data_IF_281979062495
#
_entry.id   IF_281979062495
#
_cell.length_a   1.000
_cell.length_b   1.000
_cell.length_c   1.000
_cell.angle_alpha   90.00
_cell.angle_beta   90.00
_cell.angle_gamma   90.00
#
_symmetry.space_group_name_H-M   'P 1'
#
loop_
_entity.id
_entity.type
_entity.pdbx_description
1 polymer ?
#
# COMPACT_ATOMS: atom_id res chain seq x y z
N UNK A 1 13.03 33.10 43.11
CA UNK A 1 12.96 31.82 42.59
C UNK A 1 12.17 31.85 41.61
N UNK A 2 12.74 31.43 40.31
CA UNK A 2 12.44 31.00 38.44
C UNK A 2 11.44 30.43 39.04
N UNK A 3 10.35 30.22 38.51
CA UNK A 3 9.05 29.34 38.37
C UNK A 3 9.29 28.42 37.28
N UNK A 4 9.73 26.98 38.09
CA UNK A 4 9.61 26.19 37.07
C UNK A 4 8.91 25.40 36.04
N UNK A 5 7.47 26.12 36.77
CA UNK A 5 6.79 25.21 35.74
C UNK A 5 6.04 26.06 33.92
N UNK A 6 6.76 26.41 33.29
CA UNK A 6 6.65 26.70 31.75
C UNK A 6 7.30 26.15 31.01
N UNK A 7 8.41 25.33 32.09
CA UNK A 7 9.36 24.32 30.92
C UNK A 7 8.76 23.30 30.43
N UNK A 8 7.31 22.63 31.79
CA UNK A 8 7.22 21.52 31.70
C UNK A 8 6.04 21.22 30.89
N UNK A 9 5.05 22.55 30.65
CA UNK A 9 4.10 22.38 30.24
C UNK A 9 4.48 23.11 28.07
N UNK A 10 5.43 23.15 28.26
CA UNK A 10 6.76 23.03 26.43
C UNK A 10 6.56 21.91 26.35
N UNK A 11 7.60 21.11 27.43
CA UNK A 11 7.93 19.65 26.90
C UNK A 11 6.66 18.66 26.54
N UNK A 12 5.63 18.80 27.33
CA UNK A 12 4.18 18.27 27.13
C UNK A 12 3.92 18.66 25.99
N UNK A 13 3.60 20.22 25.59
CA UNK A 13 3.03 20.43 24.42
C UNK A 13 4.08 19.61 22.99
N UNK A 14 5.38 19.86 22.87
CA UNK A 14 6.54 19.19 22.10
C UNK A 14 6.49 17.79 22.32
N UNK A 15 5.71 17.22 23.44
CA UNK A 15 5.59 15.87 23.06
C UNK A 15 4.47 15.44 22.30
N UNK A 16 3.11 15.83 22.51
CA UNK A 16 1.88 15.85 21.66
C UNK A 16 2.43 16.62 20.40
N UNK A 17 2.82 17.68 20.01
CA UNK A 17 3.29 17.36 18.65
C UNK A 17 4.12 16.32 18.35
N UNK A 18 5.10 16.04 18.08
CA UNK A 18 5.69 14.61 18.24
C UNK A 18 4.89 13.31 17.49
N UNK A 19 3.82 13.00 19.07
CA UNK A 19 2.74 11.98 18.87
C UNK A 19 1.85 12.11 17.60
N UNK A 20 1.16 13.32 17.75
CA UNK A 20 0.14 14.05 16.33
C UNK A 20 1.17 13.61 15.06
N UNK A 21 2.35 13.77 14.85
CA UNK A 21 3.43 13.54 13.66
C UNK A 21 3.61 12.23 13.49
N UNK A 22 3.63 11.42 14.53
CA UNK A 22 3.92 10.02 14.22
C UNK A 22 2.95 9.35 13.81
N UNK A 23 1.48 9.95 14.21
CA UNK A 23 0.64 9.07 13.85
C UNK A 23 -0.02 9.21 12.69
N UNK A 24 0.37 10.79 11.91
CA UNK A 24 -0.37 11.05 10.70
C UNK A 24 0.56 10.40 10.06
N UNK A 25 2.05 10.09 10.24
CA UNK A 25 2.88 9.53 8.99
C UNK A 25 2.57 8.20 9.09
N UNK A 26 2.53 7.68 10.53
CA UNK A 26 2.01 6.28 10.52
C UNK A 26 0.66 5.99 9.40
N UNK A 27 -0.43 6.82 9.71
CA UNK A 27 -1.87 6.68 8.66
C UNK A 27 -1.41 7.32 7.40
N UNK A 28 -0.76 8.20 6.84
CA UNK A 28 -0.70 8.57 5.63
C UNK A 28 0.28 7.81 4.97
N UNK A 29 1.04 6.61 5.40
CA UNK A 29 2.16 5.77 4.50
C UNK A 29 1.02 4.70 4.22
N UNK A 30 0.39 3.99 5.47
CA UNK A 30 -0.43 2.71 5.46
C UNK A 30 -1.62 3.12 4.44
N UNK A 31 -1.75 4.39 4.19
CA UNK A 31 -3.16 4.61 3.53
C UNK A 31 -2.38 4.75 1.96
N UNK A 32 -1.52 5.17 1.87
CA UNK A 32 -0.79 5.23 0.92
C UNK A 32 0.13 3.38 0.27
N UNK A 33 0.23 2.98 1.09
CA UNK A 33 0.62 1.62 0.92
C UNK A 33 -0.85 0.98 0.20
N UNK A 34 -2.07 0.92 1.27
CA UNK A 34 -2.84 0.40 0.68
C UNK A 34 -3.66 0.58 -0.58
N UNK A 35 -3.43 2.23 -0.75
CA UNK A 35 -4.05 2.54 -1.96
C UNK A 35 -3.17 1.87 -3.18
N UNK A 36 -1.56 1.46 -3.09
CA UNK A 36 -0.62 0.69 -3.88
C UNK A 36 -0.88 -0.59 -3.88
N UNK A 37 -1.51 -1.16 -3.27
CA UNK A 37 -1.84 -2.77 -3.33
C UNK A 37 -3.23 -2.87 -3.80
N UNK A 38 -4.09 -1.82 -3.33
CA UNK A 38 -5.30 -1.53 -4.40
C UNK A 38 -4.87 -1.86 -5.75
N UNK A 39 -4.26 -0.71 -6.05
CA UNK A 39 -4.01 -0.57 -7.54
C UNK A 39 -3.15 -1.94 -8.28
N UNK A 40 -2.53 -2.40 -7.71
CA UNK A 40 -1.69 -3.76 -8.08
C UNK A 40 -2.83 -4.39 -8.50
N UNK A 41 -3.54 -5.05 -7.24
CA UNK A 41 -4.78 -5.77 -7.31
C UNK A 41 -5.63 -5.83 -8.31
N UNK A 42 -6.19 -4.68 -8.51
CA UNK A 42 -6.98 -4.02 -9.77
C UNK A 42 -5.95 -3.70 -11.12
N UNK A 43 -4.97 -3.75 -11.43
CA UNK A 43 -4.26 -4.30 -12.30
C UNK A 43 -4.07 -5.63 -13.30
N UNK A 44 -4.09 -6.65 -11.83
CA UNK A 44 -4.06 -7.89 -12.37
C UNK A 44 -5.54 -7.71 -12.90
N UNK A 45 -6.37 -7.56 -12.05
CA UNK A 45 -8.13 -8.09 -12.48
C UNK A 45 -8.04 -6.89 -13.43
N UNK A 46 -8.09 -6.13 -14.08
CA UNK A 46 -8.35 -5.85 -15.11
C UNK A 46 -7.36 -5.87 -15.99
N UNK A 47 -6.60 -6.95 -16.43
CA UNK A 47 -6.20 -7.71 -16.99
C UNK A 47 -6.28 -9.07 -17.71
N UNK A 48 -7.38 -8.90 -16.60
CA UNK A 48 -8.04 -10.72 -16.65
C UNK A 48 -9.46 -10.21 -17.19
N UNK A 49 -10.15 -8.92 -17.13
CA UNK A 49 -10.97 -8.60 -17.58
C UNK A 49 -10.69 -8.46 -19.09
N UNK A 50 -9.30 -7.38 -19.38
CA UNK A 50 -9.10 -7.20 -21.19
C UNK A 50 -9.09 -8.96 -21.54
N UNK A 51 -7.99 -9.44 -21.11
CA UNK A 51 -8.10 -11.11 -21.31
C UNK A 51 -9.14 -11.89 -21.68
N UNK A 52 -10.28 -11.71 -21.11
CA UNK A 52 -12.23 -11.90 -21.43
C UNK A 52 -12.63 -11.11 -22.56
N UNK A 53 -12.13 -10.34 -22.95
CA UNK A 53 -12.73 -9.36 -24.31
C UNK A 53 -13.87 -8.45 -23.12
N UNK A 54 -13.94 -8.06 -22.24
CA UNK A 54 -14.93 -7.36 -21.31
C UNK A 54 -15.79 -7.71 -20.91
N UNK A 55 -16.00 -9.56 -20.86
CA UNK A 55 -17.21 -10.49 -21.06
C UNK A 55 -17.12 -11.15 -19.81
N UNK A 56 -17.83 -10.79 -18.78
CA UNK A 56 -18.43 -11.88 -17.65
C UNK A 56 -18.13 -13.10 -17.56
N UNK A 57 -18.99 -13.52 -18.61
CA UNK A 57 -18.94 -15.00 -18.57
C UNK A 57 -17.43 -15.77 -19.34
N UNK A 58 -16.95 -15.28 -20.00
CA UNK A 58 -15.10 -15.36 -20.65
C UNK A 58 -14.67 -15.41 -19.55
N UNK A 59 -14.42 -14.07 -18.20
CA UNK A 59 -13.75 -14.24 -17.62
C UNK A 59 -13.73 -15.46 -15.90
N UNK A 60 -15.21 -15.44 -15.99
CA UNK A 60 -15.89 -16.76 -15.13
C UNK A 60 -15.36 -17.96 -15.48
N UNK A 61 -15.00 -18.19 -16.81
CA UNK A 61 -14.66 -19.08 -17.75
C UNK A 61 -13.31 -19.63 -17.54
N UNK A 62 -12.81 -18.44 -17.09
CA UNK A 62 -10.77 -18.58 -17.63
C UNK A 62 -10.02 -19.05 -16.07
N UNK A 63 -11.25 -18.20 -14.81
CA UNK A 63 -11.10 -18.80 -13.30
C UNK A 63 -11.04 -19.98 -13.35
N UNK A 64 -12.18 -20.72 -14.05
CA UNK A 64 -12.67 -22.29 -13.83
C UNK A 64 -11.91 -22.70 -14.38
N UNK A 65 -10.94 -22.63 -15.62
CA UNK A 65 -10.10 -23.30 -16.22
C UNK A 65 -8.75 -23.52 -15.43
N UNK A 66 -8.11 -21.85 -14.76
CA UNK A 66 -7.58 -22.04 -14.19
C UNK A 66 -7.65 -22.93 -12.68
N UNK A 67 -8.45 -23.12 -12.22
CA UNK A 67 -8.70 -23.30 -10.88
C UNK A 67 -8.80 -24.73 -11.04
N UNK A 68 -9.27 -25.38 -12.12
CA UNK A 68 -9.60 -26.83 -12.44
C UNK A 68 -7.95 -27.25 -12.67
N UNK A 69 -7.18 -26.42 -13.35
CA UNK A 69 -5.98 -26.75 -13.86
C UNK A 69 -4.84 -27.01 -12.09
N UNK A 70 -5.33 -26.12 -11.45
CA UNK A 70 -4.23 -25.88 -10.38
C UNK A 70 -4.90 -26.89 -9.11
N UNK A 71 -6.00 -27.47 -9.28
CA UNK A 71 -6.39 -28.50 -8.66
C UNK A 71 -6.04 -29.69 -8.81
N UNK A 72 -5.94 -30.54 -10.09
CA UNK A 72 -5.48 -31.33 -10.62
C UNK A 72 -3.85 -31.21 -10.77
N UNK A 73 -3.11 -30.26 -10.99
CA UNK A 73 -1.60 -30.05 -10.89
C UNK A 73 -0.94 -31.03 -10.04
N UNK A 74 0.09 -31.56 -10.03
CA UNK A 74 0.91 -32.29 -9.27
C UNK A 74 1.61 -31.29 -8.26
N UNK A 75 2.09 -31.53 -6.83
CA UNK A 75 2.52 -30.80 -5.97
C UNK A 75 3.97 -29.56 -6.05
N UNK A 76 4.68 -30.10 -7.30
CA UNK A 76 5.53 -29.67 -7.74
C UNK A 76 5.08 -28.11 -8.76
N UNK A 77 4.19 -28.56 -9.59
CA UNK A 77 3.89 -27.16 -10.60
C UNK A 77 2.81 -26.19 -9.48
N UNK A 78 2.08 -26.84 -8.69
CA UNK A 78 1.25 -25.78 -7.62
C UNK A 78 2.58 -24.94 -6.80
N UNK A 79 3.54 -25.76 -5.83
CA UNK A 79 4.55 -24.45 -5.95
C UNK A 79 5.20 -23.79 -7.08
N UNK A 80 5.36 -24.10 -7.66
CA UNK A 80 5.48 -23.47 -9.16
C UNK A 80 5.08 -21.82 -8.90
N UNK A 81 4.27 -22.47 -9.52
CA UNK A 81 2.92 -21.23 -10.02
C UNK A 81 2.42 -20.70 -8.55
N UNK A 82 2.87 -20.65 -7.65
CA UNK A 82 2.36 -20.05 -6.10
C UNK A 82 3.61 -19.13 -6.04
N UNK A 83 4.77 -19.73 -6.48
CA UNK A 83 6.08 -18.22 -6.16
C UNK A 83 5.94 -17.54 -7.54
N UNK A 84 5.04 -18.29 -8.72
CA UNK A 84 5.27 -16.92 -10.24
C UNK A 84 3.86 -16.27 -9.67
N UNK A 85 3.21 -16.73 -9.20
CA UNK A 85 2.21 -15.42 -8.54
C UNK A 85 2.15 -14.35 -7.85
N UNK A 86 3.33 -15.07 -6.36
CA UNK A 86 3.62 -14.09 -5.56
C UNK A 86 4.57 -13.05 -6.36
N UNK A 87 5.71 -13.81 -7.24
CA UNK A 87 6.64 -12.91 -8.04
C UNK A 87 6.25 -11.59 -8.84
N UNK A 88 4.95 -12.19 -9.70
CA UNK A 88 4.51 -11.24 -10.13
C UNK A 88 3.62 -9.73 -9.05
N UNK A 89 2.73 -10.55 -8.28
CA UNK A 89 2.49 -9.25 -7.16
C UNK A 89 3.54 -8.32 -6.31
N UNK A 90 4.51 -9.03 -5.95
CA UNK A 90 5.31 -8.27 -5.50
C UNK A 90 6.48 -7.74 -6.56
N UNK A 91 6.38 -7.64 -7.98
CA UNK A 91 6.88 -7.61 -8.79
C UNK A 91 5.84 -6.19 -9.54
N UNK A 92 4.70 -5.98 -9.34
CA UNK A 92 3.40 -4.84 -9.28
C UNK A 92 4.09 -4.29 -8.39
N UNK A 93 3.90 -4.38 -7.50
CA UNK A 93 3.36 -3.77 -5.85
C UNK A 93 5.12 -2.66 -5.77
N UNK A 94 6.02 -3.71 -6.63
CA UNK A 94 7.48 -2.91 -6.30
C UNK A 94 7.41 -1.85 -7.39
N UNK A 95 6.74 -2.52 -8.57
CA UNK A 95 6.74 -1.47 -9.50
C UNK A 95 6.14 0.30 -9.18
N UNK A 96 4.94 -0.12 -8.68
CA UNK A 96 4.06 0.83 -8.11
C UNK A 96 4.42 1.58 -7.00
N UNK A 97 5.40 0.93 -6.11
CA UNK A 97 5.96 1.59 -4.87
C UNK A 97 7.10 2.39 -5.67
N UNK A 98 7.96 2.36 -6.39
CA UNK A 98 8.80 3.00 -7.07
C UNK A 98 8.42 3.92 -7.66
N UNK A 99 7.43 4.03 -8.58
CA UNK A 99 6.54 4.50 -9.05
C UNK A 99 5.75 5.86 -8.78
N UNK A 100 5.54 5.50 -7.32
CA UNK A 100 4.85 6.24 -6.28
C UNK A 100 5.54 7.28 -5.43
N UNK A 101 6.61 6.47 -5.11
CA UNK A 101 7.30 6.87 -3.63
C UNK A 101 7.80 8.14 -3.69
N UNK A 102 8.00 9.20 -4.73
CA UNK A 102 8.75 10.62 -4.85
C UNK A 102 7.72 11.67 -4.67
N UNK A 103 6.37 11.50 -5.46
CA UNK A 103 5.23 11.92 -5.40
C UNK A 103 4.47 12.28 -3.94
N UNK A 104 4.47 10.91 -2.76
CA UNK A 104 3.96 10.61 -1.61
C UNK A 104 4.90 11.28 -0.71
N UNK A 105 6.15 10.74 -1.15
CA UNK A 105 7.49 11.55 -0.33
C UNK A 105 7.52 13.26 -0.10
N UNK A 106 7.60 13.76 -1.10
CA UNK A 106 6.95 15.13 -1.72
C UNK A 106 5.62 15.48 -1.23
N UNK A 107 4.57 14.72 -0.93
CA UNK A 107 3.53 15.12 -0.03
C UNK A 107 3.47 15.45 1.16
N UNK A 108 4.42 13.99 2.14
CA UNK A 108 4.42 13.95 3.52
C UNK A 108 5.06 14.85 3.71
N UNK A 109 6.21 15.29 3.53
CA UNK A 109 7.10 16.12 3.68
C UNK A 109 6.46 18.16 3.34
N UNK A 110 5.85 18.69 2.54
CA UNK A 110 4.60 19.09 2.40
C UNK A 110 3.60 19.05 3.50
N UNK A 111 3.20 17.92 4.07
CA UNK A 111 1.98 18.27 5.04
C UNK A 111 2.92 18.26 6.65
N UNK A 112 3.85 17.83 7.01
CA UNK A 112 4.48 17.88 8.37
C UNK A 112 4.98 19.14 8.32
N UNK A 113 5.94 20.14 6.87
CA UNK A 113 5.79 20.82 6.92
C UNK A 113 5.13 22.36 7.43
N UNK A 114 3.87 22.23 6.61
CA UNK A 114 2.69 22.71 7.51
C UNK A 114 1.68 22.78 8.91
N UNK A 115 2.10 21.42 9.18
CA UNK A 115 1.66 21.21 10.24
C UNK A 115 2.65 21.87 11.35
N UNK A 116 3.55 21.88 11.31
CA UNK A 116 4.82 22.90 12.02
C UNK A 116 4.59 24.70 11.81
N UNK A 117 3.23 24.92 10.69
CA UNK A 117 3.60 26.16 10.59
C UNK A 117 2.49 27.06 11.58
N UNK A 118 1.34 26.21 11.95
CA UNK A 118 -0.09 25.86 12.38
C UNK A 118 -0.23 26.06 14.31
N UNK A 119 0.98 26.25 14.55
CA UNK A 119 1.19 26.12 16.18
C UNK A 119 2.46 26.56 17.00
#
# INVERSE_FOLDING_TARGET
MADPRPTLRARLARAGRIASDICHVGLSVSLWLAGTLLAALGMVLAFLVVAADGRPLRFFAHLQNLSTHYLFADPLARAHFDRQVLALILGLVGLLVIARLPSFVGKLRRDLARGGQNG
#
